data_IF_612770243609
#
_entry.id   IF_612770243609
#
_cell.length_a   1.000
_cell.length_b   1.000
_cell.length_c   1.000
_cell.angle_alpha   90.00
_cell.angle_beta   90.00
_cell.angle_gamma   90.00
#
_symmetry.space_group_name_H-M   'P 1'
#
loop_
_entity.id
_entity.type
_entity.pdbx_description
1 polymer ?
#
# COMPACT_ATOMS: atom_id res chain seq x y z
N UNK A 1 -50.89 10.40 -26.46
CA UNK A 1 -50.18 10.48 -26.76
C UNK A 1 -48.59 10.17 -25.35
N UNK A 2 -48.05 9.27 -25.91
CA UNK A 2 -47.05 8.52 -24.90
C UNK A 2 -45.68 8.74 -25.60
N UNK A 3 -44.78 9.66 -25.61
CA UNK A 3 -43.51 9.84 -26.17
C UNK A 3 -42.36 9.31 -25.27
N UNK A 4 -42.34 7.55 -25.26
CA UNK A 4 -41.64 6.97 -24.27
C UNK A 4 -40.57 6.31 -25.23
N UNK A 5 -39.30 7.10 -26.32
CA UNK A 5 -38.47 6.18 -27.01
C UNK A 5 -37.56 6.93 -27.53
N UNK A 6 -37.06 7.86 -26.56
CA UNK A 6 -35.84 8.47 -26.86
C UNK A 6 -34.60 8.23 -25.96
N UNK A 7 -35.19 7.84 -24.78
CA UNK A 7 -33.75 7.58 -24.14
C UNK A 7 -32.87 6.03 -23.65
N UNK A 8 -33.47 5.69 -24.65
CA UNK A 8 -32.60 3.68 -24.47
C UNK A 8 -31.49 4.39 -25.75
N UNK A 9 -31.32 4.96 -26.78
CA UNK A 9 -30.25 5.39 -27.43
C UNK A 9 -28.82 6.07 -26.97
N UNK A 10 -29.41 6.85 -26.07
CA UNK A 10 -28.59 7.69 -24.86
C UNK A 10 -27.79 6.98 -23.38
N UNK A 11 -28.10 5.81 -23.33
CA UNK A 11 -28.10 4.52 -21.97
C UNK A 11 -27.38 3.42 -23.28
N UNK A 12 -27.22 3.13 -24.25
CA UNK A 12 -26.24 2.38 -24.69
C UNK A 12 -25.37 2.88 -25.64
N UNK A 13 -24.72 3.80 -25.54
CA UNK A 13 -23.47 4.61 -26.03
C UNK A 13 -22.55 5.15 -24.53
N UNK A 14 -22.83 4.96 -23.47
CA UNK A 14 -22.31 4.36 -22.32
C UNK A 14 -21.87 2.85 -22.18
N UNK A 15 -22.36 1.81 -22.62
CA UNK A 15 -22.21 0.40 -22.48
C UNK A 15 -21.13 0.24 -23.51
N UNK A 16 -20.88 0.93 -24.47
CA UNK A 16 -20.24 0.39 -25.72
C UNK A 16 -18.78 0.89 -24.92
N UNK A 17 -18.69 2.36 -24.68
CA UNK A 17 -17.44 2.77 -24.71
C UNK A 17 -16.89 2.42 -22.87
N UNK A 18 -17.53 1.54 -22.34
CA UNK A 18 -17.17 1.12 -20.67
C UNK A 18 -16.47 -0.38 -21.59
N UNK A 19 -16.14 -0.90 -22.39
CA UNK A 19 -15.18 -1.96 -22.15
C UNK A 19 -13.36 -1.62 -21.84
N UNK A 20 -13.61 -1.00 -20.51
CA UNK A 20 -12.25 -0.85 -19.87
C UNK A 20 -11.45 -2.28 -20.10
N UNK A 21 -10.51 -2.24 -20.43
CA UNK A 21 -9.84 -3.75 -19.96
C UNK A 21 -8.75 -3.70 -18.90
N UNK A 22 -9.49 -4.38 -17.31
CA UNK A 22 -8.37 -3.73 -16.74
C UNK A 22 -7.07 -3.96 -16.67
N UNK A 23 -6.43 -4.56 -17.71
CA UNK A 23 -5.14 -5.26 -17.45
C UNK A 23 -4.59 -4.64 -19.33
N UNK A 24 -4.57 -3.65 -19.77
CA UNK A 24 -3.63 -3.29 -20.89
C UNK A 24 -2.26 -3.31 -20.46
N UNK A 25 -1.76 -3.90 -21.90
CA UNK A 25 -0.40 -3.48 -21.37
C UNK A 25 -0.27 -1.93 -21.94
N UNK A 26 -0.89 -1.10 -22.31
CA UNK A 26 -1.02 0.13 -22.56
C UNK A 26 -1.01 0.90 -21.80
N UNK A 27 -1.58 0.42 -20.45
CA UNK A 27 -1.29 1.10 -19.00
C UNK A 27 -0.46 0.94 -18.68
N UNK A 28 0.49 -0.53 -18.51
CA UNK A 28 1.78 -1.05 -18.24
C UNK A 28 2.66 0.11 -18.49
N UNK A 29 2.92 0.13 -20.23
CA UNK A 29 3.48 1.09 -20.44
C UNK A 29 3.46 2.51 -20.24
N UNK A 30 1.61 3.21 -20.07
CA UNK A 30 1.63 4.56 -19.89
C UNK A 30 2.71 4.54 -18.46
N UNK A 31 1.75 3.83 -17.53
CA UNK A 31 2.43 4.54 -16.15
C UNK A 31 3.82 4.27 -16.09
N UNK A 32 5.11 3.48 -16.49
CA UNK A 32 6.30 3.54 -16.62
C UNK A 32 7.17 4.62 -17.31
N UNK A 33 6.25 4.79 -18.39
CA UNK A 33 6.26 6.15 -19.04
C UNK A 33 6.71 7.35 -18.89
N UNK A 34 5.49 7.47 -17.47
CA UNK A 34 5.29 8.34 -16.41
C UNK A 34 5.84 8.48 -15.62
N UNK A 35 6.38 7.45 -15.26
CA UNK A 35 7.60 7.09 -13.94
C UNK A 35 8.95 8.13 -14.93
N UNK A 36 9.12 7.59 -15.49
CA UNK A 36 10.80 7.79 -16.39
C UNK A 36 10.67 9.29 -16.66
N UNK A 37 9.19 9.96 -16.98
CA UNK A 37 9.38 11.48 -17.63
C UNK A 37 9.09 12.56 -16.26
N UNK A 38 8.64 11.80 -15.20
CA UNK A 38 8.57 12.47 -14.00
C UNK A 38 9.68 11.90 -13.17
N UNK A 39 10.92 11.60 -13.55
CA UNK A 39 11.77 11.36 -12.79
C UNK A 39 12.19 10.48 -11.62
N UNK A 40 10.74 9.95 -11.57
CA UNK A 40 10.26 9.19 -10.27
C UNK A 40 10.91 7.94 -10.68
N UNK A 41 11.54 7.27 -11.76
CA UNK A 41 11.39 5.96 -11.92
C UNK A 41 12.61 5.25 -11.00
N UNK A 42 14.07 6.59 -10.44
CA UNK A 42 14.94 6.35 -10.44
C UNK A 42 14.75 5.92 -9.18
N UNK A 43 14.04 6.96 -8.02
CA UNK A 43 13.44 6.57 -6.74
C UNK A 43 12.60 4.95 -6.25
N UNK A 44 11.61 4.84 -7.88
CA UNK A 44 11.28 3.57 -7.12
C UNK A 44 12.71 2.25 -7.50
N UNK A 45 13.50 2.53 -8.15
CA UNK A 45 14.60 1.15 -8.34
C UNK A 45 15.18 1.58 -7.16
N UNK A 46 15.75 2.85 -6.46
CA UNK A 46 16.18 2.54 -5.94
C UNK A 46 15.77 2.03 -4.05
N UNK A 47 14.44 2.21 -4.51
CA UNK A 47 13.68 1.56 -3.38
C UNK A 47 13.28 -0.20 -3.24
N UNK A 48 13.56 -0.46 -4.82
CA UNK A 48 13.49 -2.24 -5.36
C UNK A 48 15.06 -2.15 -4.35
N UNK A 49 16.09 -1.72 -4.76
CA UNK A 49 17.30 -2.27 -4.71
C UNK A 49 17.43 -2.32 -3.01
N UNK A 50 17.29 -1.22 -2.32
CA UNK A 50 17.43 -1.04 -0.97
C UNK A 50 16.41 -2.08 0.11
N UNK A 51 15.29 -2.73 -0.64
CA UNK A 51 14.48 -3.44 -0.17
C UNK A 51 15.06 -4.85 -0.01
N UNK A 52 15.68 -5.33 -1.46
CA UNK A 52 16.30 -6.97 -1.56
C UNK A 52 17.67 -6.09 -1.17
N UNK A 53 18.51 -5.34 -0.34
CA UNK A 53 19.62 -5.50 0.42
C UNK A 53 18.88 -6.00 2.22
N UNK A 54 17.85 -5.24 2.43
CA UNK A 54 17.63 -5.78 3.43
C UNK A 54 17.15 -6.52 4.01
N UNK A 55 16.20 -7.44 2.52
CA UNK A 55 16.04 -8.83 2.74
C UNK A 55 17.04 -9.93 2.47
N UNK A 56 18.17 -9.34 1.86
CA UNK A 56 19.56 -10.52 2.24
C UNK A 56 19.92 -9.86 3.63
N UNK A 57 20.34 -9.15 4.51
CA UNK A 57 20.18 -8.79 5.71
C UNK A 57 19.67 -9.93 6.79
N UNK A 58 18.20 -9.27 6.76
CA UNK A 58 17.77 -10.39 7.27
C UNK A 58 17.74 -11.63 7.10
N UNK A 59 18.12 -12.42 6.44
CA UNK A 59 18.71 -13.65 5.44
C UNK A 59 19.79 -14.27 6.53
N UNK A 60 20.42 -13.29 6.47
CA UNK A 60 22.00 -13.40 6.87
C UNK A 60 21.71 -13.35 8.22
N UNK A 61 21.15 -13.07 9.12
CA UNK A 61 20.65 -12.89 10.20
C UNK A 61 19.88 -14.07 10.76
N UNK A 62 19.15 -14.63 10.32
CA UNK A 62 18.18 -15.65 10.90
C UNK A 62 18.99 -16.76 10.29
N UNK A 63 20.24 -17.37 9.37
CA UNK A 63 20.85 -18.15 8.98
C UNK A 63 21.98 -18.17 10.53
N UNK A 64 22.16 -17.12 10.80
CA UNK A 64 23.40 -16.92 11.81
C UNK A 64 23.18 -17.13 13.23
N UNK A 65 21.76 -17.05 13.62
CA UNK A 65 21.47 -16.51 15.00
C UNK A 65 20.63 -18.15 15.53
N UNK A 66 19.86 -19.12 14.11
CA UNK A 66 19.45 -20.01 14.60
C UNK A 66 19.92 -21.08 14.03
N UNK A 67 21.45 -21.28 13.70
CA UNK A 67 22.20 -22.15 13.05
C UNK A 67 21.47 -23.16 12.41
N UNK A 68 20.48 -22.81 11.46
CA UNK A 68 19.60 -23.92 10.76
C UNK A 68 20.02 -23.30 9.01
N UNK A 69 20.32 -24.37 8.32
CA UNK A 69 19.86 -24.08 7.25
C UNK A 69 18.26 -23.67 6.68
N UNK A 70 17.82 -22.34 6.45
CA UNK A 70 17.02 -22.24 5.54
C UNK A 70 16.01 -23.33 5.94
N UNK A 71 15.28 -23.55 7.23
CA UNK A 71 14.14 -24.00 7.29
C UNK A 71 12.51 -24.12 6.40
N UNK A 72 11.83 -24.64 6.86
CA UNK A 72 10.93 -24.73 5.87
C UNK A 72 10.03 -23.55 6.51
N UNK A 73 10.20 -22.70 7.72
CA UNK A 73 9.58 -21.19 8.39
C UNK A 73 10.37 -20.50 7.43
N UNK A 74 10.98 -20.24 7.08
CA UNK A 74 12.52 -19.17 6.15
C UNK A 74 11.62 -18.87 4.64
N UNK A 75 11.15 -19.86 4.11
CA UNK A 75 10.87 -19.99 2.91
C UNK A 75 9.01 -18.81 3.04
N UNK A 76 8.61 -18.36 3.86
CA UNK A 76 7.43 -17.58 4.31
C UNK A 76 8.02 -16.07 4.02
N UNK A 77 9.11 -16.15 4.78
CA UNK A 77 10.00 -15.32 5.07
C UNK A 77 10.48 -14.11 3.76
N UNK A 78 11.19 -14.77 2.75
CA UNK A 78 11.27 -14.60 1.58
C UNK A 78 10.33 -14.77 0.29
N UNK A 79 9.30 -15.55 0.64
CA UNK A 79 8.73 -15.48 -1.04
C UNK A 79 7.50 -14.49 -0.68
N UNK A 80 6.84 -14.56 0.65
CA UNK A 80 6.15 -12.81 0.83
C UNK A 80 6.20 -11.63 0.20
N UNK A 81 7.79 -11.29 0.86
CA UNK A 81 8.34 -10.17 0.59
C UNK A 81 8.53 -9.74 -1.23
N UNK A 82 8.89 -11.00 -1.91
CA UNK A 82 8.80 -10.99 -3.11
C UNK A 82 7.97 -11.23 -3.54
N UNK A 83 6.77 -11.64 -3.68
CA UNK A 83 5.14 -11.93 -3.81
C UNK A 83 5.03 -10.58 -4.15
N UNK A 84 4.93 -9.60 -3.12
CA UNK A 84 4.44 -8.17 -2.74
C UNK A 84 5.59 -7.35 -3.65
N UNK A 85 6.73 -7.76 -3.84
CA UNK A 85 7.28 -7.00 -5.02
C UNK A 85 6.67 -7.00 -6.49
N UNK A 86 6.31 -8.51 -6.66
CA UNK A 86 6.17 -8.66 -7.67
C UNK A 86 4.72 -8.30 -8.06
N UNK A 87 3.66 -8.11 -7.43
CA UNK A 87 2.90 -7.67 -7.27
C UNK A 87 2.72 -6.11 -7.49
N UNK A 88 3.88 -5.41 -6.95
CA UNK A 88 3.74 -4.08 -7.22
C UNK A 88 4.37 -3.81 -7.96
N UNK A 89 5.09 -4.63 -9.41
CA UNK A 89 5.53 -4.32 -10.49
C UNK A 89 4.25 -4.54 -11.70
N UNK A 90 3.76 -5.71 -11.30
CA UNK A 90 2.44 -5.77 -11.99
C UNK A 90 1.06 -5.11 -11.90
N UNK A 91 0.60 -5.24 -10.87
CA UNK A 91 -0.30 -4.47 -10.24
C UNK A 91 -0.53 -2.81 -10.13
N UNK A 92 0.65 -2.73 -9.95
CA UNK A 92 0.66 -0.86 -9.70
C UNK A 92 -0.06 -0.12 -10.97
N UNK A 93 0.94 -0.71 -11.86
CA UNK A 93 0.35 -0.12 -13.37
C UNK A 93 -1.16 -0.20 -14.02
N UNK A 94 -1.67 -1.32 -13.29
CA UNK A 94 -3.27 -1.42 -13.39
C UNK A 94 -4.11 -0.84 -12.92
N UNK A 95 -4.02 0.11 -11.44
CA UNK A 95 -4.48 0.48 -10.42
C UNK A 95 -5.25 2.16 -11.08
N UNK A 96 -4.91 2.73 -11.82
CA UNK A 96 -5.18 3.87 -11.98
C UNK A 96 -6.91 3.99 -13.03
N UNK A 97 -6.61 2.49 -14.09
CA UNK A 97 -7.89 2.58 -14.42
C UNK A 97 -9.28 1.62 -13.51
N UNK A 98 -8.32 0.85 -12.49
CA UNK A 98 -9.39 0.22 -11.59
C UNK A 98 -9.67 1.63 -10.91
N UNK A 99 -8.87 2.31 -10.39
CA UNK A 99 -9.67 3.34 -9.65
C UNK A 99 -10.79 4.75 -11.00
N UNK A 100 -10.17 4.84 -11.72
CA UNK A 100 -11.37 5.05 -12.63
C UNK A 100 -12.89 4.48 -12.85
N UNK A 101 -12.61 3.56 -12.78
CA UNK A 101 -13.87 1.93 -13.14
C UNK A 101 -15.09 2.08 -11.60
N UNK A 102 -13.74 2.00 -10.10
CA UNK A 102 -14.46 1.93 -8.74
C UNK A 102 -14.96 3.47 -8.66
N UNK A 103 -14.69 4.48 -8.78
CA UNK A 103 -15.35 6.26 -8.63
C UNK A 103 -15.95 6.58 -9.94
N UNK A 104 -15.92 6.05 -10.32
CA UNK A 104 -16.93 6.90 -11.76
C UNK A 104 -18.40 7.66 -11.08
N UNK A 105 -18.84 8.39 -11.58
CA UNK A 105 -19.80 9.36 -11.26
C UNK A 105 -19.17 10.80 -9.77
N UNK A 106 -18.49 10.20 -9.48
CA UNK A 106 -17.61 10.31 -7.76
C UNK A 106 -16.50 11.76 -8.31
N UNK A 107 -16.29 11.60 -9.53
CA UNK A 107 -15.24 12.53 -9.68
C UNK A 107 -15.69 14.19 -10.39
N UNK A 108 -14.60 14.97 -10.25
CA UNK A 108 -15.27 16.73 -10.71
C UNK A 108 -15.60 16.62 -11.75
N UNK A 109 -17.12 17.46 -12.11
CA UNK A 109 -17.20 17.17 -13.50
C UNK A 109 -16.33 18.33 -14.24
N UNK A 110 -15.74 18.66 -13.90
CA UNK A 110 -14.52 20.26 -14.81
C UNK A 110 -13.65 19.54 -14.82
N UNK A 111 -13.29 18.20 -15.14
CA UNK A 111 -11.66 17.75 -15.37
C UNK A 111 -11.80 16.73 -16.79
N UNK A 112 -11.28 17.19 -17.60
CA UNK A 112 -10.37 16.74 -18.65
C UNK A 112 -10.62 15.20 -18.51
N UNK A 113 -10.69 14.08 -19.09
CA UNK A 113 -10.15 12.76 -19.51
C UNK A 113 -9.16 12.68 -19.26
N UNK A 114 -7.92 13.45 -19.83
CA UNK A 114 -6.65 13.84 -19.95
C UNK A 114 -6.16 14.23 -18.45
N UNK A 115 -6.54 14.91 -18.24
CA UNK A 115 -6.29 15.71 -16.92
C UNK A 115 -6.31 14.44 -15.61
N UNK A 116 -7.78 13.66 -15.61
CA UNK A 116 -8.16 12.88 -15.03
C UNK A 116 -7.20 11.63 -14.74
N UNK A 117 -6.65 11.06 -15.90
CA UNK A 117 -5.55 10.12 -16.27
C UNK A 117 -4.59 10.51 -15.73
N UNK A 118 -3.74 11.89 -15.76
CA UNK A 118 -2.60 12.40 -15.24
C UNK A 118 -2.62 12.11 -13.94
N UNK A 119 -3.76 12.84 -13.01
CA UNK A 119 -3.99 12.29 -11.65
C UNK A 119 -3.93 11.07 -11.35
N UNK A 120 -4.58 10.30 -11.58
CA UNK A 120 -4.79 9.16 -11.42
C UNK A 120 -3.54 8.25 -11.06
N UNK A 121 -2.72 8.49 -12.31
CA UNK A 121 -1.33 8.32 -12.57
C UNK A 121 -0.71 8.81 -11.15
N UNK A 122 -0.53 9.66 -10.96
CA UNK A 122 0.27 10.69 -10.53
C UNK A 122 -0.20 10.23 -8.95
N UNK A 123 -1.40 9.56 -8.52
CA UNK A 123 -2.06 9.05 -7.05
C UNK A 123 -1.52 8.03 -7.16
N UNK A 124 -1.49 6.97 -7.84
CA UNK A 124 -0.62 5.66 -8.16
C UNK A 124 0.38 5.71 -8.00
N UNK A 125 1.26 6.39 -8.36
CA UNK A 125 2.83 6.19 -8.58
C UNK A 125 3.17 7.20 -7.06
N UNK A 126 2.37 8.16 -6.47
CA UNK A 126 2.43 8.37 -4.98
C UNK A 126 2.30 7.09 -3.95
N UNK A 127 0.72 6.53 -4.34
CA UNK A 127 0.99 5.36 -3.41
C UNK A 127 1.74 4.16 -3.34
N UNK A 128 2.66 4.79 -4.47
CA UNK A 128 3.47 3.08 -4.78
C UNK A 128 5.03 3.73 -3.88
N UNK A 129 5.44 4.94 -4.13
CA UNK A 129 6.26 5.44 -3.20
C UNK A 129 6.16 5.11 -1.93
N UNK A 130 4.73 5.66 -1.58
CA UNK A 130 4.60 5.52 0.31
C UNK A 130 4.81 4.24 0.25
N UNK A 131 4.01 3.12 -0.19
CA UNK A 131 3.99 1.32 0.14
C UNK A 131 5.18 1.32 0.21
N UNK A 132 6.62 1.38 -0.82
CA UNK A 132 7.64 1.22 -0.56
C UNK A 132 8.35 1.77 0.72
N UNK A 133 8.32 2.67 1.09
CA UNK A 133 8.82 3.39 1.88
C UNK A 133 8.22 2.45 3.15
N UNK A 134 7.13 2.35 3.62
CA UNK A 134 6.15 1.58 4.70
C UNK A 134 6.99 0.37 4.72
N UNK A 135 7.22 -0.53 3.62
CA UNK A 135 7.36 -1.48 3.32
C UNK A 135 8.87 -2.01 3.89
N UNK A 136 9.93 -0.65 3.67
CA UNK A 136 11.46 -0.94 3.53
C UNK A 136 11.43 -0.75 5.46
N UNK A 137 10.89 0.38 5.96
CA UNK A 137 10.55 0.60 7.43
C UNK A 137 10.23 -0.22 7.69
N UNK A 138 9.02 -1.42 7.41
CA UNK A 138 8.70 -2.55 8.44
C UNK A 138 9.67 -3.44 8.36
N UNK A 139 10.61 -4.06 7.33
CA UNK A 139 11.67 -4.72 7.30
C UNK A 139 12.55 -4.27 7.82
N UNK A 140 13.01 -2.90 8.22
CA UNK A 140 14.37 -2.54 8.95
C UNK A 140 13.80 -2.91 10.39
N UNK A 141 12.51 -2.44 10.46
CA UNK A 141 12.18 -2.40 11.93
C UNK A 141 12.44 -3.79 12.36
N UNK A 142 11.74 -5.00 11.42
CA UNK A 142 11.71 -6.25 11.94
C UNK A 142 12.79 -7.13 12.20
N UNK A 143 13.87 -6.71 11.35
CA UNK A 143 15.31 -6.94 11.74
C UNK A 143 15.91 -6.70 12.79
N UNK A 144 15.52 -5.41 13.57
CA UNK A 144 15.78 -4.51 14.66
C UNK A 144 15.42 -5.45 15.64
N UNK A 145 14.12 -6.06 15.68
CA UNK A 145 13.11 -6.22 16.50
C UNK A 145 13.40 -8.30 16.59
N UNK A 146 13.86 -8.52 15.73
CA UNK A 146 14.29 -9.90 15.67
C UNK A 146 15.58 -9.83 16.80
N UNK A 147 16.56 -9.10 16.07
CA UNK A 147 18.32 -9.31 17.03
C UNK A 147 17.66 -9.35 18.30
N UNK A 148 16.78 -7.65 18.69
CA UNK A 148 16.92 -7.53 19.90
C UNK A 148 16.37 -8.85 20.41
N UNK A 149 14.98 -9.21 20.06
CA UNK A 149 14.21 -10.12 20.55
C UNK A 149 15.54 -11.60 21.18
N UNK A 150 16.70 -12.22 20.29
CA UNK A 150 17.54 -12.64 20.49
C UNK A 150 18.30 -12.46 20.92
N UNK A 151 18.49 -11.07 21.55
CA UNK A 151 19.76 -10.60 22.55
C UNK A 151 18.92 -10.81 23.69
N UNK A 152 17.63 -10.91 23.57
CA UNK A 152 16.95 -10.30 25.52
C UNK A 152 16.55 -12.40 25.45
N UNK A 153 16.82 -13.03 24.50
CA UNK A 153 16.68 -14.39 24.90
C UNK A 153 15.16 -15.01 24.91
N UNK A 154 14.07 -13.88 24.13
CA UNK A 154 13.15 -14.23 23.98
C UNK A 154 12.83 -15.22 23.73
N UNK A 155 11.85 -16.44 23.91
CA UNK A 155 10.93 -17.42 23.06
C UNK A 155 10.30 -17.21 21.33
N UNK A 156 11.28 -17.89 20.18
CA UNK A 156 10.64 -17.49 19.14
C UNK A 156 9.31 -17.24 18.72
N UNK A 157 8.54 -17.89 19.32
CA UNK A 157 6.96 -17.58 19.16
C UNK A 157 6.75 -16.08 20.12
N UNK A 158 6.91 -15.60 20.54
CA UNK A 158 7.09 -14.26 20.83
C UNK A 158 7.73 -13.13 20.25
N UNK A 159 8.80 -13.25 19.80
CA UNK A 159 9.76 -12.48 19.14
C UNK A 159 8.74 -12.45 17.58
N UNK A 160 8.01 -13.79 16.77
CA UNK A 160 7.88 -14.22 16.04
C UNK A 160 6.08 -12.88 16.14
N UNK A 161 5.60 -12.90 16.85
CA UNK A 161 4.49 -12.62 17.04
C UNK A 161 4.55 -10.85 17.21
N UNK A 162 5.72 -10.43 18.12
CA UNK A 162 5.76 -8.86 17.72
C UNK A 162 6.01 -8.59 17.08
N UNK A 163 7.20 -9.26 15.97
CA UNK A 163 6.99 -9.05 14.35
C UNK A 163 5.75 -9.01 13.54
N UNK A 164 4.96 -9.60 14.01
CA UNK A 164 3.78 -9.72 12.82
C UNK A 164 2.94 -8.13 13.47
N UNK A 165 2.84 -7.83 14.78
CA UNK A 165 2.49 -7.26 15.37
C UNK A 165 2.66 -5.70 14.54
N UNK A 166 4.23 -5.49 15.01
CA UNK A 166 5.13 -4.36 14.24
C UNK A 166 4.32 -3.85 12.79
N UNK A 167 4.90 -4.97 12.17
CA UNK A 167 4.06 -4.74 10.72
C UNK A 167 2.84 -4.59 10.55
N UNK A 168 1.70 -4.77 11.23
CA UNK A 168 0.37 -4.34 10.99
C UNK A 168 0.54 -2.72 11.68
N UNK A 169 1.42 -2.83 12.56
CA UNK A 169 1.55 -1.17 13.26
C UNK A 169 2.06 -0.17 12.08
N UNK A 170 2.57 -0.48 11.50
CA UNK A 170 3.54 0.30 10.67
C UNK A 170 2.46 0.39 9.18
N UNK A 171 1.59 -0.81 8.72
CA UNK A 171 1.02 -0.31 8.17
C UNK A 171 -0.20 0.15 8.81
N UNK A 172 -0.94 0.32 9.61
CA UNK A 172 -1.74 1.12 9.87
C UNK A 172 -1.22 2.46 10.15
N UNK A 173 -0.43 2.75 10.73
CA UNK A 173 0.27 4.12 11.29
C UNK A 173 0.48 5.06 9.76
N UNK A 174 1.20 4.24 8.66
CA UNK A 174 1.13 4.60 7.20
C UNK A 174 -0.16 4.80 6.47
N UNK A 175 -1.67 4.34 7.13
CA UNK A 175 -2.52 4.24 6.18
C UNK A 175 -3.50 5.59 6.85
N UNK A 176 -2.72 6.05 8.32
CA UNK A 176 -3.32 7.02 8.82
C UNK A 176 -2.48 8.40 7.68
N UNK A 177 -1.13 8.02 8.28
CA UNK A 177 -0.06 9.21 7.25
C UNK A 177 -0.61 9.65 6.05
N UNK A 178 -0.88 8.77 5.42
CA UNK A 178 -1.26 8.61 4.11
C UNK A 178 -2.87 9.30 3.23
N UNK A 179 -3.40 8.89 4.43
CA UNK A 179 -4.86 9.40 4.05
C UNK A 179 -4.71 10.89 5.20
N UNK A 180 -4.05 11.30 5.66
CA UNK A 180 -4.20 12.25 6.38
C UNK A 180 -2.95 13.49 6.01
N UNK A 181 -2.56 13.40 5.54
CA UNK A 181 -1.32 13.96 4.37
C UNK A 181 -1.41 14.56 3.64
N UNK A 182 -1.07 16.19 3.46
CA UNK A 182 -1.23 16.97 2.84
C UNK A 182 -1.70 17.04 1.33
N UNK A 183 -0.33 16.28 1.34
CA UNK A 183 -0.23 15.38 -0.53
C UNK A 183 -1.98 14.85 -0.83
N UNK A 184 -2.39 14.28 0.04
CA UNK A 184 -3.37 13.32 -0.15
C UNK A 184 -4.66 14.44 -0.05
N UNK A 185 -4.57 15.18 0.97
CA UNK A 185 -5.83 16.72 1.02
C UNK A 185 -6.04 17.12 -0.38
N UNK A 186 -4.82 17.86 -0.95
CA UNK A 186 -4.80 18.38 -1.71
C UNK A 186 -5.27 17.57 -3.41
N UNK A 187 -4.51 15.86 -3.85
CA UNK A 187 -5.15 15.92 -4.85
C UNK A 187 -6.38 15.05 -4.64
N UNK A 188 -7.53 14.64 -3.42
CA UNK A 188 -8.23 14.79 -3.27
C UNK A 188 -9.57 15.59 -3.63
N UNK A 189 -8.91 16.85 -3.27
CA UNK A 189 -10.12 18.03 -3.79
C UNK A 189 -9.19 18.44 -5.12
N UNK A 190 -8.50 17.83 -5.53
CA UNK A 190 -8.47 17.92 -7.05
C UNK A 190 -9.08 17.08 -8.29
N UNK A 191 -9.57 16.07 -7.27
CA UNK A 191 -9.99 14.83 -8.47
C UNK A 191 -11.52 14.61 -7.79
N UNK A 192 -11.75 14.72 -6.77
CA UNK A 192 -13.34 14.15 -6.36
C UNK A 192 -13.80 15.46 -6.30
N UNK A 193 -15.37 15.41 -6.33
CA UNK A 193 -16.12 16.80 -6.15
C UNK A 193 -16.09 16.91 -4.59
N UNK A 194 -16.89 17.88 -4.37
CA UNK A 194 -17.00 18.80 -2.86
C UNK A 194 -17.18 17.75 -1.62
N UNK A 195 -18.35 17.13 -1.80
CA UNK A 195 -19.22 16.40 -1.10
C UNK A 195 -18.28 14.79 -0.90
N UNK A 196 -17.79 14.49 -1.99
CA UNK A 196 -16.75 12.96 -1.58
C UNK A 196 -15.75 13.72 -0.89
N UNK A 197 -15.16 14.67 -1.37
CA UNK A 197 -13.78 15.25 -0.64
C UNK A 197 -14.21 15.61 1.15
N UNK A 198 -15.18 16.21 1.45
CA UNK A 198 -15.73 16.41 2.89
C UNK A 198 -15.67 15.21 3.34
N UNK A 199 -16.60 13.80 2.48
CA UNK A 199 -16.67 11.97 3.37
C UNK A 199 -15.24 11.68 3.23
N UNK A 200 -14.37 11.89 2.48
CA UNK A 200 -13.15 10.99 2.91
C UNK A 200 -12.03 11.70 3.90
N UNK A 201 -12.68 12.92 3.95
CA UNK A 201 -11.06 14.06 5.04
C UNK A 201 -11.95 14.38 6.39
N UNK A 202 -13.21 13.60 6.24
CA UNK A 202 -13.91 13.75 7.86
C UNK A 202 -12.61 12.89 9.17
N UNK A 203 -12.99 13.31 10.18
CA UNK A 203 -12.30 12.71 11.18
C UNK A 203 -12.72 11.80 11.86
N UNK A 204 -14.53 11.33 11.68
CA UNK A 204 -14.77 10.37 12.55
C UNK A 204 -14.46 9.47 11.13
N UNK A 205 -13.97 9.10 9.92
CA UNK A 205 -13.66 7.91 9.25
C UNK A 205 -11.79 7.54 10.00
N UNK A 206 -11.45 8.21 10.73
CA UNK A 206 -9.73 7.86 11.18
C UNK A 206 -9.78 7.54 12.67
N UNK A 207 -10.76 7.59 13.15
CA UNK A 207 -11.37 7.01 14.55
C UNK A 207 -11.28 5.43 14.74
N UNK A 208 -11.77 4.66 13.50
CA UNK A 208 -11.69 3.36 14.23
C UNK A 208 -9.67 3.12 13.75
N UNK A 209 -9.52 3.69 12.90
CA UNK A 209 -8.25 2.94 12.75
C UNK A 209 -7.16 3.66 13.30
N UNK A 210 -7.18 4.75 14.68
CA UNK A 210 -6.48 5.21 15.88
C UNK A 210 -6.42 4.49 17.05
N UNK A 211 -7.82 3.75 16.88
CA UNK A 211 -7.81 3.33 18.31
C UNK A 211 -7.59 1.77 17.79
N UNK A 212 -7.74 0.89 16.59
CA UNK A 212 -6.72 0.09 16.43
C UNK A 212 -5.83 0.24 16.64
N UNK A 213 -4.94 1.45 16.14
CA UNK A 213 -3.61 1.35 16.16
C UNK A 213 -2.96 1.33 17.98
N UNK A 214 -4.37 1.86 18.67
CA UNK A 214 -4.17 1.67 20.44
C UNK A 214 -3.86 0.42 20.79
N UNK A 215 -4.92 0.21 20.47
CA UNK A 215 -5.23 -1.29 20.48
C UNK A 215 -4.16 -2.47 20.27
N UNK A 216 -3.47 -2.15 19.21
CA UNK A 216 -2.14 -3.01 18.54
C UNK A 216 -1.00 -2.93 19.31
N UNK A 217 -0.69 -1.75 19.33
CA UNK A 217 0.69 -1.57 20.46
C UNK A 217 0.19 -1.94 22.35
N UNK A 218 -0.77 -1.25 22.43
CA UNK A 218 -1.40 -2.00 23.91
C UNK A 218 -0.59 -3.79 24.37
N UNK A 219 -0.95 -4.44 23.09
CA UNK A 219 -0.61 -5.52 22.83
C UNK A 219 0.61 -6.20 23.17
N UNK A 220 1.33 -5.38 21.39
CA UNK A 220 2.87 -6.11 21.88
C UNK A 220 3.62 -5.20 23.27
N UNK A 221 2.91 -4.48 24.00
CA UNK A 221 3.58 -4.04 25.00
C UNK A 221 3.37 -5.15 25.89
N UNK A 222 1.70 -5.70 26.38
CA UNK A 222 1.73 -6.68 27.45
C UNK A 222 2.58 -8.51 26.88
N UNK A 223 2.69 -8.50 26.00
CA UNK A 223 3.53 -9.66 25.13
C UNK A 223 4.93 -9.46 25.15
N UNK A 224 5.31 -7.94 25.40
CA UNK A 224 6.74 -7.92 25.80
C UNK A 224 6.98 -8.19 27.39
N UNK A 225 6.43 -7.37 28.59
CA UNK A 225 6.42 -7.40 29.23
C UNK A 225 5.97 -9.33 29.93
N UNK A 226 5.26 -9.60 29.35
CA UNK A 226 4.97 -11.28 29.41
C UNK A 226 6.34 -12.27 29.77
N UNK A 227 6.81 -12.04 28.14
CA UNK A 227 8.27 -12.69 27.17
C UNK A 227 9.57 -12.34 28.45
N UNK A 228 9.35 -11.10 29.01
CA UNK A 228 10.43 -10.83 30.48
C UNK A 228 10.01 -11.09 31.46
N UNK A 229 9.06 -11.09 32.14
CA UNK A 229 8.88 -11.81 33.50
C UNK A 229 8.76 -13.74 33.95
N UNK A 230 8.44 -14.24 32.34
CA UNK A 230 8.59 -15.93 32.68
C UNK A 230 9.14 -16.68 31.91
N UNK A 231 10.40 -15.75 31.61
CA UNK A 231 11.50 -16.17 30.72
C UNK A 231 12.30 -15.81 30.88
#
# INVERSE_FOLDING_TARGET
MYSGYRDGARIMSYEEENSYKPSSIRELVAFWRYLYKSGRLFRVLLFIALFLVLLLILTLLIQDTTDQVLGPYTFPVFIFPLIVLVMFILYAPTLPGLYKAQFQGKFRPDISADALHGLLLEMVAKSVETIAVIFGLTCAFCIVLFEAGKLFSLPDGITLTLLGITAIDTFLITLLFSTLGRYNRDFLRRTFSAGEYERYTSPGNYRNLTIGLIAINLLAVVLLFYGLLFY
#
